data_IF_774706534960
#
_entry.id   IF_774706534960
#
_cell.length_a   1.000
_cell.length_b   1.000
_cell.length_c   1.000
_cell.angle_alpha   90.00
_cell.angle_beta   90.00
_cell.angle_gamma   90.00
#
_symmetry.space_group_name_H-M   'P 1'
#
loop_
_entity.id
_entity.type
_entity.pdbx_description
1 polymer ?
#
# COMPACT_ATOMS: atom_id res chain seq x y z
N UNK A 1 -17.67 64.70 46.39
CA UNK A 1 -18.00 63.81 45.49
C UNK A 1 -16.20 63.63 44.56
N UNK A 2 -15.73 62.93 44.47
CA UNK A 2 -15.19 61.25 43.99
C UNK A 2 -15.49 61.19 42.42
N UNK A 3 -14.60 61.34 41.34
CA UNK A 3 -14.31 60.47 40.04
C UNK A 3 -12.78 60.03 40.53
N UNK A 4 -12.90 58.69 40.00
CA UNK A 4 -11.78 58.05 40.24
C UNK A 4 -11.45 57.68 38.70
N UNK A 5 -10.47 58.05 37.86
CA UNK A 5 -10.58 57.04 35.89
C UNK A 5 -10.00 55.71 36.30
N UNK A 6 -11.33 54.80 36.30
CA UNK A 6 -10.92 53.50 35.90
C UNK A 6 -10.18 53.36 34.82
N UNK A 7 -9.16 53.30 34.49
CA UNK A 7 -8.42 52.78 33.06
C UNK A 7 -8.39 51.27 33.08
N UNK A 8 -9.64 51.15 32.45
CA UNK A 8 -9.33 49.35 31.93
C UNK A 8 -8.74 48.90 30.67
N UNK A 9 -7.14 48.62 31.24
CA UNK A 9 -6.18 47.67 30.24
C UNK A 9 -7.47 46.67 30.09
N UNK A 10 -7.59 46.70 28.77
CA UNK A 10 -8.34 45.40 27.68
C UNK A 10 -6.78 44.74 27.09
N UNK A 11 -6.31 43.57 27.60
CA UNK A 11 -5.73 42.79 26.79
C UNK A 11 -6.33 42.11 25.84
N UNK A 12 -6.31 42.45 24.41
CA UNK A 12 -6.82 40.90 23.38
C UNK A 12 -5.48 40.47 23.22
N UNK A 13 -5.82 39.23 23.80
CA UNK A 13 -5.21 37.98 24.00
C UNK A 13 -5.29 37.77 22.42
N UNK A 14 -4.62 37.99 21.06
CA UNK A 14 -4.91 37.11 19.73
C UNK A 14 -4.26 36.21 19.91
N UNK A 15 -5.80 34.99 19.63
CA UNK A 15 -5.36 33.23 19.73
C UNK A 15 -5.91 33.53 18.30
N UNK A 16 -4.09 33.57 18.14
CA UNK A 16 -3.58 32.93 17.02
C UNK A 16 -3.73 31.08 17.01
N UNK A 17 -5.35 30.59 15.66
CA UNK A 17 -5.46 29.39 15.24
C UNK A 17 -4.27 29.14 14.48
N UNK A 18 -2.97 28.36 15.07
CA UNK A 18 -2.22 28.05 14.10
C UNK A 18 -2.86 26.78 13.48
N UNK A 19 -3.32 26.11 12.17
CA UNK A 19 -3.79 25.55 11.23
C UNK A 19 -2.31 24.31 11.55
N UNK A 20 -2.46 23.50 12.26
CA UNK A 20 -1.51 22.67 12.00
C UNK A 20 -1.57 21.11 10.75
N UNK A 21 -0.41 22.43 9.59
CA UNK A 21 -0.13 21.12 8.54
C UNK A 21 0.65 19.84 8.74
N UNK A 22 -0.35 18.55 8.35
CA UNK A 22 0.54 17.93 8.43
C UNK A 22 1.97 17.36 8.14
N UNK A 23 2.81 17.47 9.12
CA UNK A 23 4.14 17.32 8.66
C UNK A 23 4.29 16.05 7.78
N UNK A 24 5.28 16.43 6.81
CA UNK A 24 5.56 15.18 5.88
C UNK A 24 6.87 14.96 6.47
N UNK A 25 6.92 13.45 6.81
CA UNK A 25 8.39 12.64 7.27
C UNK A 25 9.04 11.95 6.19
N UNK A 26 10.68 11.38 6.00
CA UNK A 26 10.81 11.23 4.83
C UNK A 26 11.69 10.10 5.62
N UNK A 27 11.48 8.71 4.42
CA UNK A 27 12.14 7.80 5.19
C UNK A 27 12.71 7.02 3.55
N UNK A 28 14.41 7.01 3.46
CA UNK A 28 14.87 6.22 2.75
C UNK A 28 16.54 5.79 2.78
N UNK A 29 17.30 5.25 1.98
CA UNK A 29 18.58 5.05 2.51
C UNK A 29 19.48 6.55 2.25
N UNK A 30 18.96 7.37 1.51
CA UNK A 30 19.85 8.87 1.77
C UNK A 30 18.91 10.14 1.88
N UNK A 31 19.26 10.76 2.19
CA UNK A 31 18.64 12.21 1.62
C UNK A 31 17.08 12.54 2.92
N UNK A 32 16.99 11.44 3.72
CA UNK A 32 15.76 11.31 4.73
C UNK A 32 15.70 11.49 5.98
N UNK A 33 14.76 11.92 6.11
CA UNK A 33 14.88 12.40 8.41
C UNK A 33 15.15 10.67 9.00
N UNK A 34 14.94 9.36 8.25
CA UNK A 34 14.60 8.14 8.75
C UNK A 34 14.88 6.97 7.79
N UNK A 35 15.92 6.26 8.09
CA UNK A 35 15.97 4.77 7.50
C UNK A 35 15.41 3.78 7.81
N UNK A 36 14.08 3.72 8.68
CA UNK A 36 13.16 2.85 9.16
C UNK A 36 11.87 2.90 9.25
N UNK A 37 11.21 2.81 8.38
CA UNK A 37 9.61 3.41 8.40
C UNK A 37 8.85 3.34 9.95
N UNK A 38 9.43 2.06 10.69
CA UNK A 38 8.58 1.83 12.05
C UNK A 38 9.45 3.33 13.15
N UNK A 39 10.45 3.42 12.60
CA UNK A 39 11.36 4.71 13.69
C UNK A 39 10.31 5.89 13.19
N UNK A 40 9.90 6.03 11.48
CA UNK A 40 9.14 7.14 11.20
C UNK A 40 8.32 7.01 11.86
N UNK A 41 7.33 6.00 12.31
CA UNK A 41 5.79 5.71 12.75
C UNK A 41 5.79 6.16 14.32
N UNK A 42 6.99 5.72 14.51
CA UNK A 42 7.48 6.04 16.58
C UNK A 42 7.07 7.30 17.01
N UNK A 43 7.69 8.15 15.86
CA UNK A 43 8.14 9.65 15.34
C UNK A 43 6.91 10.50 15.29
N UNK A 44 5.84 9.88 14.53
CA UNK A 44 5.37 10.73 13.60
C UNK A 44 4.05 11.14 14.74
N UNK A 45 3.20 12.25 14.74
CA UNK A 45 1.85 12.58 15.18
C UNK A 45 1.14 12.20 14.13
N UNK A 46 -0.29 11.82 15.29
CA UNK A 46 -1.61 11.58 14.26
C UNK A 46 -1.76 12.54 13.29
N UNK A 47 -2.22 11.71 12.32
CA UNK A 47 -2.48 12.94 10.78
C UNK A 47 -1.24 13.09 9.93
N UNK A 48 0.19 12.82 10.12
CA UNK A 48 1.30 13.20 9.34
C UNK A 48 1.15 12.36 8.60
N UNK A 49 2.25 12.32 7.65
CA UNK A 49 2.55 11.86 6.28
C UNK A 49 3.99 11.36 6.34
N UNK A 50 3.89 9.94 6.02
CA UNK A 50 5.24 9.75 5.74
C UNK A 50 5.27 9.20 4.62
N UNK A 51 6.46 9.65 3.62
CA UNK A 51 7.08 9.22 2.55
C UNK A 51 8.12 8.27 2.63
N UNK A 52 7.73 7.10 1.96
CA UNK A 52 8.90 5.99 1.72
C UNK A 52 9.83 6.31 0.68
N UNK A 53 11.03 6.63 -0.20
CA UNK A 53 11.76 6.40 -0.76
C UNK A 53 11.69 4.96 -1.56
N UNK A 54 12.38 4.62 -2.43
CA UNK A 54 12.91 3.35 -3.31
C UNK A 54 13.99 2.75 -1.95
N UNK A 55 14.08 1.41 -1.31
CA UNK A 55 14.83 0.71 -0.44
C UNK A 55 13.93 -0.85 -0.21
N UNK A 56 14.81 -1.35 0.56
CA UNK A 56 14.21 -2.86 1.31
C UNK A 56 14.56 -2.43 2.50
N UNK A 57 13.57 -2.23 3.36
CA UNK A 57 13.05 -2.02 4.58
C UNK A 57 12.90 -3.69 5.31
N UNK A 58 13.75 -4.21 5.92
CA UNK A 58 13.88 -5.61 6.70
C UNK A 58 12.98 -5.26 7.97
N UNK A 59 11.89 -5.03 8.12
CA UNK A 59 11.63 -4.92 9.49
C UNK A 59 9.98 -5.39 9.57
N UNK A 60 9.54 -5.76 10.86
CA UNK A 60 7.57 -5.24 10.76
C UNK A 60 7.07 -4.47 11.63
N UNK A 61 6.48 -3.53 10.45
CA UNK A 61 6.19 -2.20 10.92
C UNK A 61 4.53 -2.19 11.78
N UNK A 62 4.16 -1.82 12.42
CA UNK A 62 3.41 -1.61 13.37
C UNK A 62 2.40 -0.19 13.21
N UNK A 63 1.77 0.10 12.80
CA UNK A 63 1.29 1.70 12.51
C UNK A 63 0.00 1.69 13.46
N UNK A 64 0.38 2.23 14.87
CA UNK A 64 -0.86 2.68 15.88
C UNK A 64 -1.55 3.69 16.44
N UNK A 65 -1.09 4.82 14.89
CA UNK A 65 -1.57 5.94 15.05
C UNK A 65 -2.33 5.96 13.64
N UNK A 66 -3.34 7.18 13.24
CA UNK A 66 -3.81 7.60 11.83
C UNK A 66 -2.93 8.34 11.35
N UNK A 67 -2.46 7.86 10.35
CA UNK A 67 -0.94 8.17 9.41
C UNK A 67 -1.17 8.35 7.81
N UNK A 68 -0.87 8.88 6.92
CA UNK A 68 -0.69 8.33 5.69
C UNK A 68 0.53 8.27 5.59
N UNK A 69 0.89 6.74 4.88
CA UNK A 69 2.30 5.81 4.62
C UNK A 69 2.26 5.66 3.31
N UNK A 70 3.07 6.72 2.04
CA UNK A 70 3.03 6.41 0.55
C UNK A 70 4.11 6.04 0.61
N UNK A 71 4.77 4.85 -0.32
CA UNK A 71 5.69 4.14 -1.15
C UNK A 71 5.86 5.03 -2.10
N UNK A 72 6.78 5.79 -2.67
CA UNK A 72 6.97 6.16 -4.09
C UNK A 72 8.10 5.58 -4.60
N UNK A 73 8.10 5.58 -5.97
CA UNK A 73 9.35 5.08 -6.45
C UNK A 73 10.67 6.05 -7.22
N UNK A 74 11.29 6.27 -5.87
CA UNK A 74 12.57 7.21 -6.39
C UNK A 74 13.82 6.60 -7.19
N UNK A 75 13.14 6.11 -8.11
CA UNK A 75 14.03 5.15 -9.50
C UNK A 75 14.69 3.92 -9.71
N UNK A 76 14.20 3.17 -8.52
CA UNK A 76 14.53 1.59 -8.18
C UNK A 76 13.25 0.77 -8.03
N UNK A 77 12.09 1.24 -7.91
CA UNK A 77 10.87 0.49 -8.16
C UNK A 77 10.24 0.69 -6.66
N UNK A 78 9.03 1.02 -6.52
CA UNK A 78 8.26 0.63 -5.44
C UNK A 78 9.63 0.39 -4.12
N UNK A 79 9.35 0.79 -2.93
CA UNK A 79 9.64 0.24 -1.67
C UNK A 79 9.20 -0.71 -1.15
N UNK A 80 10.31 -1.71 -0.59
CA UNK A 80 10.05 -3.41 -0.07
C UNK A 80 9.79 -3.52 1.06
N UNK A 81 8.89 -3.62 2.13
CA UNK A 81 8.50 -4.11 3.21
C UNK A 81 9.02 -5.47 3.59
N UNK A 82 10.08 -6.08 3.81
CA UNK A 82 10.52 -7.48 4.10
C UNK A 82 10.32 -7.57 5.18
N UNK A 83 9.71 -8.71 5.49
CA UNK A 83 9.36 -9.35 6.84
C UNK A 83 9.97 -10.16 7.50
N UNK A 84 10.83 -10.43 6.54
CA UNK A 84 12.32 -11.51 7.40
C UNK A 84 11.73 -12.67 7.76
N UNK A 85 10.65 -13.29 7.01
CA UNK A 85 9.87 -14.69 7.48
C UNK A 85 9.63 -14.67 8.84
N UNK A 86 9.29 -13.54 9.64
CA UNK A 86 8.41 -13.80 10.89
C UNK A 86 7.65 -12.52 11.17
N UNK A 87 6.34 -12.68 11.91
CA UNK A 87 5.45 -11.75 11.95
C UNK A 87 4.69 -11.83 10.79
N UNK A 88 3.68 -10.35 10.73
CA UNK A 88 3.14 -9.82 9.55
C UNK A 88 3.72 -8.31 9.09
N UNK A 89 4.05 -8.44 7.94
CA UNK A 89 4.79 -7.29 7.68
C UNK A 89 4.76 -5.74 8.11
N UNK A 90 3.62 -5.75 7.82
CA UNK A 90 2.48 -4.60 8.32
C UNK A 90 1.74 -4.97 9.02
N UNK A 91 1.17 -3.83 10.33
CA UNK A 91 0.04 -4.26 10.91
C UNK A 91 -0.39 -3.04 11.35
N UNK A 92 -1.59 -2.36 10.64
CA UNK A 92 -2.15 -1.57 10.86
C UNK A 92 -3.60 -2.28 12.46
N UNK A 93 -3.16 -1.13 13.25
CA UNK A 93 -3.83 -0.92 14.58
C UNK A 93 -4.76 0.51 15.07
N UNK A 94 -4.67 1.36 14.06
CA UNK A 94 -5.55 2.77 14.45
C UNK A 94 -5.90 2.69 13.55
N UNK A 95 -6.88 3.75 13.21
CA UNK A 95 -7.86 3.94 12.39
C UNK A 95 -7.80 5.31 11.54
N UNK A 96 -8.34 4.72 10.06
CA UNK A 96 -7.59 6.12 9.42
C UNK A 96 -6.80 6.33 8.94
N UNK A 97 -5.99 5.19 8.53
CA UNK A 97 -4.56 4.65 7.75
C UNK A 97 -4.68 4.80 6.67
N UNK A 98 -4.01 5.22 5.50
CA UNK A 98 -3.90 5.00 4.83
C UNK A 98 -2.35 4.67 3.74
N UNK A 99 -2.62 3.65 3.79
CA UNK A 99 -1.31 2.85 2.98
C UNK A 99 -0.89 2.48 1.50
N UNK A 100 -0.22 3.12 0.82
CA UNK A 100 -0.35 2.77 -0.56
C UNK A 100 1.26 2.65 -1.14
N UNK A 101 1.30 2.26 -2.18
CA UNK A 101 2.78 2.58 -3.06
C UNK A 101 3.52 1.46 -2.67
N UNK A 102 3.61 0.29 -2.13
CA UNK A 102 4.38 -0.54 -1.37
C UNK A 102 4.30 -1.99 -2.36
N UNK A 103 5.91 -2.63 -1.75
CA UNK A 103 6.11 -4.12 -2.20
C UNK A 103 6.20 -4.43 -0.48
N UNK A 104 5.19 -5.17 -0.02
CA UNK A 104 5.14 -5.92 1.14
C UNK A 104 5.49 -7.62 1.44
N UNK A 105 6.39 -8.18 1.49
CA UNK A 105 7.24 -9.68 1.12
C UNK A 105 7.17 -10.06 2.54
N UNK A 106 7.31 -11.46 2.31
CA UNK A 106 7.84 -12.60 3.06
C UNK A 106 7.85 -12.59 4.55
N UNK A 107 6.15 -12.40 5.04
CA UNK A 107 5.67 -12.57 6.39
C UNK A 107 6.00 -14.31 6.90
N UNK A 108 5.84 -13.87 8.08
CA UNK A 108 5.80 -15.13 8.98
C UNK A 108 4.86 -16.34 8.74
N UNK A 109 5.32 -17.41 8.80
CA UNK A 109 4.21 -18.68 8.92
C UNK A 109 2.86 -18.51 9.86
N UNK A 110 2.05 -18.34 9.53
CA UNK A 110 0.53 -18.03 9.13
C UNK A 110 0.21 -16.48 9.90
N UNK A 111 0.76 -15.84 9.44
CA UNK A 111 1.06 -14.44 9.42
C UNK A 111 0.55 -13.37 7.81
N UNK A 112 0.31 -12.46 7.55
CA UNK A 112 0.48 -11.58 7.00
C UNK A 112 1.20 -10.56 6.17
N UNK A 113 1.05 -10.59 4.81
CA UNK A 113 1.89 -8.93 4.46
C UNK A 113 1.67 -8.39 4.49
N UNK A 114 -0.11 -7.49 4.96
CA UNK A 114 -0.59 -6.74 5.33
C UNK A 114 -1.75 -6.99 6.55
N UNK A 115 -1.85 -6.78 7.81
CA UNK A 115 -2.51 -7.40 8.68
C UNK A 115 -3.71 -6.00 9.26
N UNK A 116 -4.52 -6.21 9.41
CA UNK A 116 -5.78 -4.76 9.76
C UNK A 116 -6.43 -5.25 11.17
N UNK A 117 -6.76 -4.66 11.74
CA UNK A 117 -6.88 -4.79 13.48
C UNK A 117 -7.50 -3.35 13.99
N UNK A 118 -8.42 -2.68 12.94
CA UNK A 118 -8.78 -1.23 12.83
C UNK A 118 -9.64 -1.10 11.63
N UNK A 119 -10.38 0.06 11.89
CA UNK A 119 -11.58 0.55 10.77
C UNK A 119 -10.87 1.87 10.16
N UNK A 120 -11.97 1.56 9.11
CA UNK A 120 -12.15 3.23 8.10
C UNK A 120 -10.52 3.21 7.70
N UNK A 121 -9.98 2.22 6.90
CA UNK A 121 -8.29 2.86 6.54
C UNK A 121 -8.75 2.47 5.00
N UNK A 122 -7.56 2.80 4.30
CA UNK A 122 -7.05 2.74 3.31
C UNK A 122 -6.24 2.01 2.43
N UNK A 123 -6.22 0.74 2.18
CA UNK A 123 -4.66 -0.05 1.07
C UNK A 123 -5.07 -0.26 -0.11
N UNK A 124 -4.35 0.66 -0.85
CA UNK A 124 -3.96 1.13 -2.20
C UNK A 124 -2.86 0.97 -2.91
N UNK A 125 -2.89 0.57 -4.07
CA UNK A 125 -1.80 0.57 -5.05
C UNK A 125 -0.57 -0.41 -4.43
N UNK A 126 -0.53 -1.28 -3.76
CA UNK A 126 0.36 -2.21 -3.23
C UNK A 126 0.51 -3.35 -3.64
N UNK A 127 1.85 -3.57 -4.06
CA UNK A 127 1.94 -5.07 -4.73
C UNK A 127 2.19 -5.89 -3.30
N UNK A 128 0.90 -7.32 -3.14
CA UNK A 128 1.29 -8.10 -1.87
C UNK A 128 1.45 -9.30 -1.90
N UNK A 129 3.32 -9.66 -1.27
CA UNK A 129 3.43 -10.80 -2.86
C UNK A 129 4.46 -11.82 -1.94
N UNK A 130 4.66 -13.19 -2.12
CA UNK A 130 5.65 -13.90 -1.51
C UNK A 130 5.28 -13.67 0.01
N UNK A 131 3.83 -13.33 1.09
CA UNK A 131 3.72 -13.92 1.61
C UNK A 131 3.72 -15.45 2.23
N UNK A 132 3.82 -16.08 3.09
CA UNK A 132 3.87 -17.63 3.79
C UNK A 132 2.35 -18.27 3.78
N UNK A 133 1.50 -17.15 4.22
CA UNK A 133 0.14 -17.35 4.47
C UNK A 133 -0.54 -16.16 3.63
N UNK A 134 -1.36 -15.03 4.59
CA UNK A 134 -2.12 -14.53 3.77
C UNK A 134 -1.58 -13.12 3.28
N UNK A 135 -1.59 -12.57 2.00
CA UNK A 135 -1.39 -11.27 1.52
C UNK A 135 -1.88 -10.20 2.42
N UNK A 136 -3.20 -10.19 2.24
CA UNK A 136 -3.81 -9.33 3.27
C UNK A 136 -4.74 -9.88 4.19
N UNK A 137 -5.14 -9.81 5.36
CA UNK A 137 -5.89 -10.21 6.32
C UNK A 137 -6.42 -9.31 7.52
N UNK A 138 -7.82 -9.89 7.83
CA UNK A 138 -8.47 -8.67 8.66
C UNK A 138 -8.67 -9.50 9.91
N UNK A 139 -9.17 -8.72 11.31
CA UNK A 139 -9.54 -8.98 12.31
C UNK A 139 -10.37 -8.37 13.08
N UNK A 140 -11.86 -8.45 12.63
CA UNK A 140 -12.69 -8.04 13.47
C UNK A 140 -12.47 -6.41 13.33
N UNK A 141 -12.52 -6.36 11.61
CA UNK A 141 -12.25 -4.94 11.18
C UNK A 141 -13.07 -4.40 10.07
N UNK A 142 -13.72 -3.11 10.21
CA UNK A 142 -14.73 -2.81 9.84
C UNK A 142 -14.73 -1.68 9.05
N UNK A 143 -15.49 -1.87 7.77
CA UNK A 143 -15.43 0.01 6.63
C UNK A 143 -14.15 0.36 6.12
N UNK A 144 -13.31 -0.51 5.89
CA UNK A 144 -12.25 -0.50 4.86
C UNK A 144 -12.28 -0.50 3.43
N UNK A 145 -11.30 0.33 2.72
CA UNK A 145 -11.40 0.18 1.40
C UNK A 145 -9.92 -0.52 1.06
N UNK A 146 -10.22 -1.81 0.52
CA UNK A 146 -8.93 -2.29 -0.42
C UNK A 146 -8.92 -2.19 -1.56
N UNK A 147 -8.34 -1.25 -2.65
CA UNK A 147 -8.49 -1.29 -4.10
C UNK A 147 -7.18 -0.74 -4.82
N UNK A 148 -6.94 -1.01 -5.94
CA UNK A 148 -5.96 -1.53 -6.67
C UNK A 148 -4.90 -2.11 -6.29
N UNK A 149 -4.97 -3.15 -5.41
CA UNK A 149 -3.83 -3.93 -4.60
C UNK A 149 -3.65 -5.03 -6.15
N UNK A 150 -2.15 -5.63 -6.10
CA UNK A 150 -2.27 -6.61 -6.58
C UNK A 150 -1.76 -7.46 -5.48
N UNK A 151 -2.50 -9.05 -5.57
CA UNK A 151 -2.66 -9.62 -4.73
C UNK A 151 -2.08 -10.92 -5.05
N UNK A 152 -0.13 -11.28 -4.86
CA UNK A 152 -0.41 -12.27 -5.57
C UNK A 152 1.02 -13.45 -4.93
N UNK A 153 0.70 -14.56 -5.30
CA UNK A 153 2.26 -15.46 -4.79
C UNK A 153 1.91 -15.63 -3.27
N UNK A 154 0.37 -15.68 -2.81
CA UNK A 154 0.78 -15.93 -1.29
C UNK A 154 -0.15 -16.98 -0.96
N UNK A 155 -0.23 -18.05 -0.08
CA UNK A 155 -1.32 -19.56 0.46
C UNK A 155 -2.57 -18.63 0.01
N UNK A 156 -3.26 -17.82 0.68
CA UNK A 156 -4.57 -17.27 0.65
C UNK A 156 -4.32 -15.38 0.06
N UNK A 157 -5.06 -15.06 -1.16
CA UNK A 157 -5.04 -13.78 -1.25
C UNK A 157 -5.78 -12.85 -0.40
N UNK A 158 -6.80 -12.40 0.05
CA UNK A 158 -7.38 -11.94 0.93
C UNK A 158 -8.06 -12.71 2.33
N UNK A 159 -8.08 -12.54 3.37
CA UNK A 159 -8.41 -13.73 4.42
C UNK A 159 -9.39 -12.23 5.23
N UNK A 160 -10.73 -12.66 5.24
CA UNK A 160 -12.12 -11.92 5.83
C UNK A 160 -13.08 -12.65 6.90
N UNK A 161 -12.73 -12.63 7.94
CA UNK A 161 -13.10 -13.31 9.48
C UNK A 161 -14.81 -13.12 9.47
N UNK A 162 -15.37 -13.87 9.79
CA UNK A 162 -17.16 -13.44 9.83
C UNK A 162 -17.58 -12.16 10.73
N UNK A 163 -16.63 -11.69 11.44
CA UNK A 163 -17.05 -10.09 11.83
C UNK A 163 -15.96 -8.91 11.73
N UNK A 164 -15.58 -9.31 10.62
CA UNK A 164 -14.70 -8.04 9.62
C UNK A 164 -16.16 -7.62 8.29
N UNK A 165 -16.54 -6.72 8.50
CA UNK A 165 -17.72 -6.30 7.58
C UNK A 165 -18.03 -4.93 7.48
N UNK A 166 -18.70 -4.87 6.16
CA UNK A 166 -18.86 -3.35 5.44
C UNK A 166 -17.70 -3.03 4.80
N UNK A 167 -16.70 -3.69 4.63
CA UNK A 167 -15.05 -3.84 3.74
C UNK A 167 -15.70 -3.50 1.98
N UNK A 168 -14.95 -2.85 1.51
CA UNK A 168 -14.96 -2.76 0.30
C UNK A 168 -14.04 -2.94 -0.96
N UNK A 169 -14.06 -4.16 -1.40
CA UNK A 169 -12.96 -4.83 -1.81
C UNK A 169 -12.66 -4.40 -3.59
N UNK A 170 -12.24 -3.70 -3.95
CA UNK A 170 -12.29 -3.34 -5.57
C UNK A 170 -11.35 -3.15 -6.20
N UNK A 171 -11.17 -3.27 -7.53
CA UNK A 171 -10.39 -3.45 -8.56
C UNK A 171 -8.99 -3.88 -7.73
N UNK A 172 -8.65 -4.96 -7.53
CA UNK A 172 -7.58 -5.65 -6.86
C UNK A 172 -7.05 -6.72 -8.14
N UNK A 173 -5.98 -6.88 -8.14
CA UNK A 173 -5.72 -8.06 -8.88
C UNK A 173 -5.22 -8.83 -8.21
N UNK A 174 -5.70 -10.40 -8.49
CA UNK A 174 -5.73 -11.74 -7.59
C UNK A 174 -4.61 -12.46 -8.60
N UNK A 175 -4.44 -13.08 -8.31
CA UNK A 175 -2.97 -14.03 -9.51
C UNK A 175 -1.98 -14.80 -8.23
N UNK A 176 -1.45 -16.14 -8.87
CA UNK A 176 -1.20 -17.54 -8.24
C UNK A 176 -1.06 -17.64 -6.99
N UNK A 177 -2.18 -17.13 -5.85
CA UNK A 177 -2.47 -17.27 -4.82
C UNK A 177 -2.46 -19.07 -5.13
N UNK A 178 -1.74 -19.67 -3.71
CA UNK A 178 -1.33 -21.68 -3.59
C UNK A 178 -2.91 -22.05 -3.29
N UNK A 179 -4.12 -21.45 -2.93
CA UNK A 179 -5.31 -22.18 -2.27
C UNK A 179 -6.49 -20.84 -2.60
N UNK A 180 -6.96 -19.72 -2.29
CA UNK A 180 -7.75 -19.21 -2.71
C UNK A 180 -7.17 -17.79 -2.98
N UNK A 181 -7.71 -16.94 -4.11
CA UNK A 181 -7.85 -15.87 -4.20
C UNK A 181 -7.83 -14.64 -3.51
N UNK A 182 -9.59 -15.37 -2.84
CA UNK A 182 -10.31 -15.08 -1.49
C UNK A 182 -11.09 -15.67 -0.52
N UNK A 183 -10.89 -15.13 0.58
CA UNK A 183 -11.95 -16.03 1.79
C UNK A 183 -12.95 -14.43 2.14
N UNK A 184 -14.20 -15.04 2.68
CA UNK A 184 -15.17 -13.64 3.01
C UNK A 184 -16.31 -14.55 3.43
N UNK A 185 -15.87 -14.50 4.93
CA UNK A 185 -17.11 -14.94 6.22
C UNK A 185 -17.97 -14.20 6.57
N UNK A 186 -17.69 -13.04 6.20
CA UNK A 186 -18.41 -11.35 7.05
C UNK A 186 -19.77 -11.58 5.92
N UNK A 187 -20.10 -9.49 5.82
CA UNK A 187 -20.60 -9.44 5.19
C UNK A 187 -19.97 -7.90 4.02
N UNK A 188 -19.46 -8.32 3.17
CA UNK A 188 -18.73 -7.62 2.42
C UNK A 188 -18.81 -6.77 0.87
N UNK A 189 -18.49 -5.68 0.40
CA UNK A 189 -18.80 -5.37 -1.37
C UNK A 189 -17.61 -5.96 -1.81
N UNK A 190 -17.73 -7.15 -2.89
CA UNK A 190 -16.77 -7.33 -4.49
C UNK A 190 -17.49 -6.47 -5.18
N UNK A 191 -16.76 -6.21 -5.95
CA UNK A 191 -16.66 -5.63 -7.29
C UNK A 191 -15.47 -5.31 -7.81
N UNK A 192 -15.56 -5.22 -9.45
CA UNK A 192 -14.68 -5.06 -10.14
C UNK A 192 -13.00 -5.57 -9.84
N UNK A 193 -12.81 -6.77 -9.40
CA UNK A 193 -11.85 -7.68 -9.37
C UNK A 193 -11.20 -8.51 -10.27
N UNK A 194 -9.89 -9.16 -10.49
CA UNK A 194 -9.60 -9.40 -11.73
C UNK A 194 -8.66 -10.77 -10.76
N UNK A 195 -9.17 -11.66 -11.15
CA UNK A 195 -8.90 -13.03 -10.84
C UNK A 195 -8.05 -14.06 -11.81
N UNK A 196 -7.26 -14.34 -11.82
CA UNK A 196 -6.84 -15.55 -12.07
C UNK A 196 -7.07 -16.56 -12.76
N UNK A 197 -7.96 -16.98 -11.81
CA UNK A 197 -9.18 -18.31 -11.87
C UNK A 197 -10.83 -17.53 -12.75
N UNK A 198 -10.89 -16.75 -12.90
CA UNK A 198 -11.96 -16.50 -13.15
C UNK A 198 -12.25 -17.63 -14.70
N UNK A 199 -13.42 -18.09 -15.04
CA UNK A 199 -13.62 -19.01 -16.21
C UNK A 199 -14.12 -17.87 -17.09
N UNK A 200 -13.78 -17.77 -18.79
CA UNK A 200 -14.17 -16.87 -19.68
C UNK A 200 -16.00 -16.56 -19.24
N UNK A 201 -16.86 -17.36 -19.41
CA UNK A 201 -18.50 -17.36 -19.48
C UNK A 201 -18.82 -16.65 -17.82
N UNK A 202 -18.01 -16.44 -16.82
CA UNK A 202 -18.82 -16.11 -15.97
C UNK A 202 -18.76 -15.03 -15.56
N UNK A 203 -19.64 -14.48 -15.33
CA UNK A 203 -20.57 -13.15 -14.56
C UNK A 203 -20.19 -12.36 -13.30
N UNK A 204 -19.88 -13.26 -12.49
CA UNK A 204 -19.96 -13.13 -11.35
C UNK A 204 -19.15 -14.03 -10.71
N UNK A 205 -17.67 -13.84 -9.44
CA UNK A 205 -17.50 -14.46 -9.02
C UNK A 205 -17.43 -14.58 -7.49
N UNK A 206 -17.98 -15.93 -6.78
CA UNK A 206 -17.92 -16.53 -5.66
C UNK A 206 -16.99 -16.13 -4.74
N UNK A 207 -17.02 -15.21 -3.49
CA UNK A 207 -16.13 -15.50 -2.60
C UNK A 207 -16.42 -16.80 -1.42
N UNK A 208 -15.24 -17.71 -1.70
CA UNK A 208 -15.17 -19.03 -0.50
C UNK A 208 -15.84 -18.28 0.84
N UNK A 209 -16.64 -18.80 1.89
CA UNK A 209 -16.55 -18.38 2.88
C UNK A 209 -17.98 -18.08 3.51
N UNK A 210 -18.78 -17.36 3.06
CA UNK A 210 -19.88 -16.84 3.09
C UNK A 210 -20.84 -16.62 1.83
N UNK A 211 -22.04 -15.87 1.85
CA UNK A 211 -22.76 -15.54 0.49
C UNK A 211 -22.06 -14.52 -0.29
N UNK A 212 -20.88 -13.82 -0.48
CA UNK A 212 -20.29 -13.11 -0.69
C UNK A 212 -19.87 -13.19 -2.33
N UNK A 213 -20.30 -12.43 -3.59
CA UNK A 213 -20.37 -12.45 -4.68
C UNK A 213 -19.16 -11.10 -4.99
N UNK A 214 -18.48 -11.50 -5.96
CA UNK A 214 -17.82 -9.93 -7.15
C UNK A 214 -19.09 -10.08 -8.32
N UNK A 215 -19.71 -9.09 -8.31
CA UNK A 215 -20.73 -9.22 -9.05
C UNK A 215 -20.36 -8.41 -10.53
N UNK A 216 -19.05 -7.67 -10.43
CA UNK A 216 -18.66 -7.40 -12.10
C UNK A 216 -16.94 -8.42 -11.87
N UNK A 217 -16.46 -9.29 -11.96
CA UNK A 217 -15.17 -9.79 -12.07
C UNK A 217 -14.84 -9.38 -13.06
N UNK A 218 -13.38 -9.81 -13.53
CA UNK A 218 -12.76 -9.80 -14.52
C UNK A 218 -11.75 -10.98 -14.68
N UNK A 219 -11.67 -11.26 -15.79
CA UNK A 219 -10.40 -12.40 -16.07
C UNK A 219 -8.81 -11.56 -16.24
N UNK A 220 -7.80 -11.45 -16.03
CA UNK A 220 -6.18 -10.85 -16.43
C UNK A 220 -6.80 -10.80 -18.03
N UNK A 221 -6.01 -9.66 -18.32
CA UNK A 221 -5.98 -9.29 -20.37
C UNK A 221 -5.04 -10.77 -20.39
N UNK A 222 -5.52 -10.78 -21.51
CA UNK A 222 -3.98 -11.58 -22.21
C UNK A 222 -2.91 -11.17 -22.28
N UNK A 223 -1.77 -11.67 -21.73
CA UNK A 223 -0.47 -10.69 -22.01
C UNK A 223 -0.62 -10.51 -23.34
N UNK A 224 -0.06 -9.10 -23.91
CA UNK A 224 -0.05 -9.45 -25.18
C UNK A 224 1.48 -9.29 -26.12
N UNK A 225 1.51 -10.99 -26.56
CA UNK A 225 2.32 -11.01 -26.93
C UNK A 225 3.17 -10.70 -28.08
N UNK A 226 2.33 -9.56 -28.57
CA UNK A 226 3.19 -8.29 -29.27
C UNK A 226 4.03 -7.17 -27.89
N UNK A 227 5.10 -7.74 -27.82
CA UNK A 227 6.19 -6.89 -28.10
C UNK A 227 7.63 -7.50 -28.67
N UNK A 228 7.23 -7.13 -29.86
CA UNK A 228 8.52 -7.55 -31.23
C UNK A 228 9.62 -6.39 -30.41
N UNK A 229 10.67 -6.94 -30.03
CA UNK A 229 12.07 -6.09 -29.57
C UNK A 229 11.79 -4.94 -30.72
N UNK A 230 11.72 -3.92 -30.26
CA UNK A 230 12.01 -2.87 -30.38
C UNK A 230 13.33 -2.68 -31.03
N UNK A 231 13.63 -2.61 -32.40
CA UNK A 231 15.28 -3.02 -32.62
C UNK A 231 15.74 -1.42 -32.94
N UNK A 232 16.58 -1.05 -31.62
CA UNK A 232 17.34 0.33 -31.86
C UNK A 232 18.14 -0.42 -32.70
N UNK A 233 18.32 0.16 -34.14
CA UNK A 233 19.35 0.09 -34.50
C UNK A 233 20.31 1.13 -34.22
N UNK A 234 21.50 1.02 -33.55
CA UNK A 234 22.77 1.76 -33.58
C UNK A 234 23.55 2.36 -34.09
N UNK A 235 23.11 3.02 -34.97
CA UNK A 235 24.10 3.42 -36.13
C UNK A 235 25.64 4.36 -35.74
N UNK A 236 26.61 3.52 -35.75
CA UNK A 236 27.78 3.41 -35.06
C UNK A 236 28.55 4.28 -36.85
N UNK A 237 28.83 5.35 -36.97
CA UNK A 237 29.93 5.64 -37.76
C UNK A 237 30.99 5.22 -37.69
N UNK A 238 31.54 4.96 -38.37
CA UNK A 238 33.28 4.53 -38.51
C UNK A 238 33.92 5.45 -39.14
N UNK A 239 34.72 6.80 -38.64
CA UNK A 239 35.42 7.37 -39.55
C UNK A 239 36.43 6.75 -40.07
N UNK A 240 37.18 5.90 -41.25
CA UNK A 240 38.31 5.66 -41.24
C UNK A 240 39.19 6.52 -41.77
N UNK A 241 40.81 6.99 -41.08
CA UNK A 241 41.00 7.93 -41.47
C UNK A 241 41.78 8.04 -42.79
N UNK A 242 42.14 8.81 -43.77
CA UNK A 242 42.81 8.97 -44.70
C UNK A 242 43.94 8.24 -44.64
N UNK A 243 44.27 7.33 -45.71
CA UNK A 243 45.95 7.27 -45.69
C UNK A 243 46.78 8.04 -45.92
N UNK A 244 47.74 8.28 -45.44
CA UNK A 244 49.15 9.41 -45.10
C UNK A 244 49.41 8.86 -46.75
N UNK A 245 49.36 9.06 -47.54
CA UNK A 245 50.54 8.39 -48.79
C UNK A 245 51.53 9.57 -48.61
N UNK A 246 52.75 9.07 -48.23
CA UNK A 246 54.25 9.49 -48.26
C UNK A 246 54.84 10.02 -49.47
N UNK A 247 54.95 10.74 -50.31
CA UNK A 247 55.69 11.23 -51.38
C UNK A 247 57.07 11.00 -50.97
#
# INVERSE_FOLDING_TARGET
>A
MRWKLCSALILTAAISLAVAQAATITVGPEDCDYTSIQKAVDEANPGDKISVQSGTFRENVVVDKTLIIRGTDSGSGKPVVDGKGVGSAIILSADRITLEGFVVKNSGFGKSGIEMKSDNNYIRNNLVTENRWYGISLSDSNDNVITGNVVSKNKYGIWLPAGSEGNRITQNEFGNNANDNAVDAGVNKWDKNIYDDLEEDEDSYKIPGGSNVDENPKAPEPESTDSEPKSSTITVKITIPTPIIGS
#
